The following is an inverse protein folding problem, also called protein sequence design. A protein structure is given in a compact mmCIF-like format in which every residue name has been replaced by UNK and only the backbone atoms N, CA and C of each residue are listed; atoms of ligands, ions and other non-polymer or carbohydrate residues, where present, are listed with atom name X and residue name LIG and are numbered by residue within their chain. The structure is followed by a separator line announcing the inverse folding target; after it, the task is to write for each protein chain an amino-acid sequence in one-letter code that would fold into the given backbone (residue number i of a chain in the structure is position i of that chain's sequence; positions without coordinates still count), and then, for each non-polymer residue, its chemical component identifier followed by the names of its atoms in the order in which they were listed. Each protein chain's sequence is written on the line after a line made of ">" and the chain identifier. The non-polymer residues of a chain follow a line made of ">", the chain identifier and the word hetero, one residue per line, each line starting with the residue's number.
data_IF_475173859835
#
_entry.id   IF_475173859835
#
_cell.length_a   1.000
_cell.length_b   1.000
_cell.length_c   1.000
_cell.angle_alpha   90.00
_cell.angle_beta   90.00
_cell.angle_gamma   90.00
#
_symmetry.space_group_name_H-M   'P 1'
#
loop_
_entity.id
_entity.type
_entity.pdbx_description
1 polymer ?
#
# COMPACT_ATOMS: atom_id res chain seq x y z
N UNK A 1 -8.71 -1.30 -23.08
CA UNK A 1 -7.16 -1.01 -22.70
C UNK A 1 -6.65 -2.45 -21.79
N UNK A 2 -5.73 -3.05 -22.38
CA UNK A 2 -5.50 -4.10 -21.45
C UNK A 2 -4.55 -4.09 -20.38
N UNK A 3 -4.74 -5.04 -19.26
CA UNK A 3 -4.93 -4.50 -18.13
C UNK A 3 -2.85 -5.24 -18.35
N UNK A 4 -1.94 -3.99 -18.19
CA UNK A 4 -0.90 -4.25 -18.19
C UNK A 4 0.35 -4.60 -17.03
N UNK A 5 -0.21 -3.69 -16.04
CA UNK A 5 0.33 -3.66 -14.61
C UNK A 5 -0.94 -3.69 -13.42
N UNK A 6 -0.87 -5.06 -12.77
CA UNK A 6 -1.92 -5.33 -12.01
C UNK A 6 -1.56 -4.07 -10.13
N UNK A 7 -0.07 -4.09 -10.37
CA UNK A 7 0.09 -3.47 -8.94
C UNK A 7 0.29 -1.96 -9.35
N UNK A 8 0.19 -1.83 -10.26
CA UNK A 8 -0.16 -0.24 -10.77
C UNK A 8 -2.10 0.34 -10.80
N UNK A 9 -2.45 -1.30 -10.92
CA UNK A 9 -4.06 -0.75 -10.61
C UNK A 9 -4.63 -0.84 -9.55
N UNK A 10 -3.59 -1.78 -8.31
CA UNK A 10 -3.87 -1.47 -6.71
C UNK A 10 -3.90 -0.47 -6.21
N UNK A 11 -2.24 -0.08 -6.54
CA UNK A 11 -2.02 1.53 -6.08
C UNK A 11 -3.13 3.14 -6.08
N UNK A 12 -3.67 2.66 -7.34
CA UNK A 12 -4.30 3.93 -8.37
C UNK A 12 -5.87 3.27 -7.33
N UNK A 13 -6.40 2.00 -7.70
CA UNK A 13 -7.77 1.84 -6.48
C UNK A 13 -7.46 2.54 -5.15
N UNK A 14 -6.23 2.66 -4.29
CA UNK A 14 -6.08 2.95 -3.31
C UNK A 14 -6.33 4.70 -3.35
N UNK A 15 -5.11 5.12 -4.45
CA UNK A 15 -5.45 6.82 -4.04
C UNK A 15 -6.98 7.20 -4.58
N UNK A 16 -8.08 6.27 -5.51
CA UNK A 16 -9.01 6.95 -5.87
C UNK A 16 -9.88 6.46 -4.74
N UNK A 17 -9.63 6.17 -3.82
CA UNK A 17 -10.61 4.89 -2.84
C UNK A 17 -10.95 5.76 -1.59
N UNK A 18 -9.29 6.54 -1.08
CA UNK A 18 -8.93 7.30 -0.17
C UNK A 18 -9.73 8.55 -0.88
N UNK A 19 -9.64 9.56 -2.02
CA UNK A 19 -9.95 10.43 -2.51
C UNK A 19 -11.44 10.48 -2.94
N UNK A 20 -12.35 9.37 -3.22
CA UNK A 20 -13.88 9.33 -2.43
C UNK A 20 -14.29 8.90 -1.14
N UNK A 21 -13.15 8.71 -0.43
CA UNK A 21 -13.54 8.68 0.95
C UNK A 21 -14.19 7.23 1.56
N UNK A 22 -13.79 6.10 0.50
CA UNK A 22 -14.49 4.71 1.10
C UNK A 22 -14.09 4.27 1.63
N UNK A 23 -14.79 3.33 2.36
CA UNK A 23 -14.31 2.66 3.68
C UNK A 23 -13.52 1.27 3.15
N UNK A 24 -13.58 0.67 2.56
CA UNK A 24 -12.79 -0.52 1.45
C UNK A 24 -12.94 -0.55 0.19
N UNK A 25 -11.87 -1.08 -0.40
CA UNK A 25 -11.75 -1.07 -1.72
C UNK A 25 -11.59 -2.60 -2.09
N UNK A 26 -12.03 -2.98 -3.46
CA UNK A 26 -11.71 -4.37 -3.54
C UNK A 26 -11.65 -4.60 -4.80
N UNK A 27 -10.63 -5.85 -5.09
CA UNK A 27 -9.67 -6.25 -6.36
C UNK A 27 -9.34 -7.32 -6.72
N UNK A 28 -9.04 -7.76 -7.61
CA UNK A 28 -8.44 -9.16 -7.37
C UNK A 28 -7.39 -9.28 -6.96
N UNK A 29 -7.08 -10.27 -6.49
CA UNK A 29 -6.05 -10.62 -5.50
C UNK A 29 -5.28 -11.53 -6.03
N UNK A 30 -3.66 -11.62 -5.98
CA UNK A 30 -2.52 -12.11 -6.24
C UNK A 30 -1.70 -12.27 -5.20
N UNK A 31 -0.68 -13.47 -5.31
CA UNK A 31 0.09 -13.36 -4.11
C UNK A 31 1.12 -11.85 -3.68
N UNK A 32 1.67 -11.27 -5.38
CA UNK A 32 2.21 -10.02 -4.80
C UNK A 32 1.68 -9.18 -4.34
N UNK A 33 0.15 -8.82 -4.41
CA UNK A 33 -0.67 -7.93 -4.35
C UNK A 33 -0.73 -8.10 -2.52
N UNK A 34 -0.71 -9.37 -1.68
CA UNK A 34 -1.20 -9.95 -0.44
C UNK A 34 0.06 -9.58 0.20
N UNK A 35 1.23 -9.97 0.05
CA UNK A 35 2.66 -9.18 0.44
C UNK A 35 2.82 -7.86 0.38
N UNK A 36 2.12 -6.86 -0.74
CA UNK A 36 2.23 -5.45 -0.39
C UNK A 36 1.35 -4.90 0.62
N UNK A 37 -0.09 -5.78 0.53
CA UNK A 37 -1.12 -5.54 1.51
C UNK A 37 -0.58 -5.76 3.26
N UNK A 38 0.63 -7.00 3.29
CA UNK A 38 0.85 -7.30 4.45
C UNK A 38 1.66 -5.99 4.80
N UNK A 39 2.70 -5.61 4.02
CA UNK A 39 3.84 -4.66 4.16
C UNK A 39 3.02 -3.10 4.36
N UNK A 40 1.79 -2.77 3.59
CA UNK A 40 0.96 -1.43 4.00
C UNK A 40 0.25 -1.68 5.63
N UNK A 41 -0.26 -2.91 5.64
CA UNK A 41 -1.29 -2.96 7.19
C UNK A 41 0.30 -2.78 8.47
N UNK A 42 1.37 -3.52 8.24
CA UNK A 42 2.80 -3.48 9.28
C UNK A 42 3.26 -2.09 9.27
N UNK A 43 3.44 -1.64 8.24
CA UNK A 43 3.51 0.25 8.78
C UNK A 43 2.45 0.86 8.77
N UNK A 44 1.04 0.53 9.28
CA UNK A 44 0.29 1.22 9.72
C UNK A 44 -0.80 2.43 8.76
N UNK A 45 -0.31 2.09 7.31
CA UNK A 45 -1.10 2.76 6.55
C UNK A 45 -2.73 2.35 5.82
N UNK A 46 -3.03 1.04 6.03
CA UNK A 46 -4.30 0.51 6.27
C UNK A 46 -4.55 -0.04 7.26
N UNK A 47 -5.91 -0.39 7.14
CA UNK A 47 -6.18 -0.87 8.49
C UNK A 47 -6.59 -2.69 8.62
N UNK A 48 -6.85 -3.08 7.72
CA UNK A 48 -6.43 -4.51 7.54
C UNK A 48 -6.95 -4.99 6.13
N UNK A 49 -6.99 -6.31 5.80
CA UNK A 49 -6.94 -6.39 4.41
C UNK A 49 -7.72 -7.76 5.07
N UNK A 50 -8.40 -8.56 3.69
CA UNK A 50 -8.78 -10.18 3.71
C UNK A 50 -9.10 -10.10 2.12
N UNK A 51 -8.71 -11.69 1.78
CA UNK A 51 -9.02 -12.08 1.02
C UNK A 51 -9.81 -12.99 0.89
N UNK A 52 -10.66 -13.59 -0.04
CA UNK A 52 -12.23 -13.91 0.08
C UNK A 52 -11.90 -14.96 -1.38
N UNK A 53 -12.69 -16.05 -1.80
CA UNK A 53 -12.79 -16.61 -3.20
C UNK A 53 -12.05 -17.72 -3.28
N UNK A 54 -12.42 -18.98 -3.20
CA UNK A 54 -11.20 -20.11 -3.91
C UNK A 54 -10.59 -19.72 -5.42
N UNK A 55 -11.75 -20.23 -6.38
CA UNK A 55 -11.20 -19.89 -7.72
C UNK A 55 -10.90 -18.75 -8.02
N UNK A 56 -11.03 -17.78 -7.72
CA UNK A 56 -11.05 -15.89 -7.93
C UNK A 56 -10.85 -15.35 -6.83
N UNK A 57 -9.82 -15.46 -6.20
CA UNK A 57 -9.65 -14.36 -4.89
C UNK A 57 -10.20 -13.13 -5.01
N UNK A 58 -10.15 -12.45 -4.32
CA UNK A 58 -10.45 -10.83 -4.00
C UNK A 58 -9.80 -10.40 -3.04
N UNK A 59 -9.05 -9.41 -2.82
CA UNK A 59 -8.70 -8.79 -1.81
C UNK A 59 -9.17 -7.85 -1.52
N UNK A 60 -10.01 -7.35 -0.63
CA UNK A 60 -10.76 -6.40 0.13
C UNK A 60 -9.14 -5.26 1.23
N UNK A 61 -9.07 -4.44 0.79
CA UNK A 61 -8.27 -3.55 1.58
C UNK A 61 -9.43 -2.28 2.43
N UNK A 62 -9.34 -2.75 3.65
CA UNK A 62 -9.81 -1.54 4.55
C UNK A 62 -8.82 -0.10 5.01
N UNK A 63 -9.40 1.09 4.23
CA UNK A 63 -9.05 1.96 4.04
C UNK A 63 -9.29 2.74 5.37
N UNK A 64 -7.54 3.21 6.15
CA UNK A 64 -7.54 4.09 7.43
C UNK A 64 -7.57 5.55 6.95
N UNK A 65 -8.23 6.00 7.62
CA UNK A 65 -8.72 7.68 8.16
C UNK A 65 -8.50 8.30 9.21
N UNK A 66 -7.25 9.44 9.07
CA UNK A 66 -7.31 10.36 10.41
C UNK A 66 -7.75 11.46 10.11
N UNK A 67 -8.64 11.81 11.19
CA UNK A 67 -9.42 13.83 11.36
C UNK A 67 -9.99 13.72 10.16
N UNK A 68 -10.48 12.78 9.51
CA UNK A 68 -11.04 12.96 8.25
C UNK A 68 -10.03 13.08 7.15
N UNK A 69 -8.63 12.87 6.93
CA UNK A 69 -8.11 13.20 6.32
C UNK A 69 -7.19 11.65 5.58
N UNK A 70 -7.24 11.00 4.82
CA UNK A 70 -6.68 9.95 4.11
C UNK A 70 -5.12 9.64 4.65
N UNK A 71 -4.71 8.74 5.11
CA UNK A 71 -3.25 8.49 6.09
C UNK A 71 -2.36 8.04 5.30
N UNK A 72 -2.57 8.02 3.72
CA UNK A 72 -2.08 8.10 2.39
C UNK A 72 -1.90 9.18 1.68
N UNK A 73 -0.80 9.68 2.13
CA UNK A 73 -0.72 10.97 1.34
C UNK A 73 -0.37 11.17 -0.16
N UNK A 74 0.57 10.42 -0.15
CA UNK A 74 1.55 9.78 -1.52
C UNK A 74 1.65 8.17 -2.01
N UNK A 75 1.14 7.66 -2.92
CA UNK A 75 1.47 6.68 -3.64
C UNK A 75 2.07 6.59 -4.95
N UNK A 76 3.02 5.92 -5.09
CA UNK A 76 3.64 6.07 -6.50
C UNK A 76 4.58 4.49 -6.66
N UNK A 77 3.99 4.60 -8.60
CA UNK A 77 4.48 3.05 -8.80
C UNK A 77 6.00 3.63 -9.31
N UNK A 78 7.31 3.04 -8.70
CA UNK A 78 8.55 3.26 -9.22
C UNK A 78 8.83 2.69 -10.60
N UNK A 79 9.37 1.37 -10.35
CA UNK A 79 9.29 0.10 -11.21
C UNK A 79 8.17 -0.16 -12.28
N UNK A 80 8.25 0.30 -13.66
CA UNK A 80 7.02 0.20 -14.79
C UNK A 80 7.41 -1.13 -15.51
N UNK A 81 6.76 -1.85 -16.20
CA UNK A 81 6.89 -2.48 -17.00
C UNK A 81 7.67 -2.16 -17.90
N UNK A 82 7.03 -0.97 -18.45
CA UNK A 82 8.20 -0.49 -19.56
C UNK A 82 9.48 0.35 -19.19
N UNK A 83 9.71 0.29 -17.83
CA UNK A 83 10.56 0.84 -17.28
C UNK A 83 11.34 0.20 -16.16
N UNK A 84 11.78 -0.71 -16.23
CA UNK A 84 12.28 -1.54 -15.39
C UNK A 84 13.46 -0.88 -14.30
N UNK A 85 13.36 -0.05 -13.00
CA UNK A 85 14.65 0.36 -12.44
C UNK A 85 15.07 -0.57 -11.33
N UNK A 86 16.29 -1.25 -11.40
CA UNK A 86 17.15 -1.77 -10.53
C UNK A 86 18.09 -1.12 -10.07
N UNK A 87 18.64 -0.90 -8.67
CA UNK A 87 19.16 -0.26 -7.78
C UNK A 87 20.05 -1.26 -7.00
N UNK A 88 21.02 -0.88 -7.17
CA UNK A 88 22.34 -1.17 -6.17
C UNK A 88 22.61 -1.26 -4.58
N UNK A 89 22.59 -1.66 -3.71
CA UNK A 89 22.67 -1.53 -2.22
C UNK A 89 23.07 -0.18 -1.44
N UNK A 90 23.60 0.29 -2.40
CA UNK A 90 24.94 1.77 -1.96
C UNK A 90 23.63 2.78 -2.44
N UNK A 91 22.79 2.27 -3.83
CA UNK A 91 22.53 3.45 -4.43
C UNK A 91 20.48 3.18 -3.88
N UNK A 92 20.26 2.54 -3.17
CA UNK A 92 18.83 2.28 -2.29
C UNK A 92 18.16 4.03 -2.08
N UNK A 93 17.41 4.71 -2.73
CA UNK A 93 17.02 6.07 -2.19
C UNK A 93 16.22 5.53 -0.89
N UNK A 94 17.11 6.81 -0.20
CA UNK A 94 16.62 7.17 1.80
C UNK A 94 15.21 7.84 1.46
N UNK A 95 14.23 7.00 1.08
CA UNK A 95 13.02 7.47 1.24
C UNK A 95 12.96 7.84 2.55
N UNK A 96 12.34 9.30 3.18
CA UNK A 96 12.94 9.70 4.36
C UNK A 96 12.27 8.27 5.49
N UNK A 97 13.31 8.38 6.35
CA UNK A 97 13.12 7.27 7.65
C UNK A 97 12.19 7.63 8.51
N UNK A 98 11.64 9.22 8.17
CA UNK A 98 10.80 9.85 9.47
C UNK A 98 9.43 9.06 9.87
N UNK A 99 8.90 8.52 8.83
CA UNK A 99 7.60 8.28 9.41
C UNK A 99 7.69 6.76 9.78
N UNK A 100 8.38 5.96 9.27
CA UNK A 100 9.06 4.58 10.07
C UNK A 100 9.28 4.69 11.53
N UNK A 101 9.54 5.85 11.90
CA UNK A 101 10.30 5.64 13.53
C UNK A 101 9.29 6.67 14.14
N UNK A 102 8.61 7.31 14.07
CA UNK A 102 7.62 7.92 14.81
C UNK A 102 6.62 7.06 15.69
N UNK A 103 6.00 6.12 15.65
CA UNK A 103 5.54 4.66 15.61
C UNK A 103 6.59 3.87 17.34
N UNK A 104 7.57 4.14 17.06
CA UNK A 104 8.49 3.36 17.35
C UNK A 104 9.40 3.89 18.57
N UNK A 105 8.80 5.27 19.21
CA UNK A 105 9.40 5.51 20.81
C UNK A 105 8.67 4.80 21.50
N UNK A 106 8.57 3.88 22.00
CA UNK A 106 8.22 3.42 23.50
C UNK A 106 8.86 4.76 24.90
N UNK A 107 7.92 5.48 25.38
CA UNK A 107 8.22 6.47 26.24
C UNK A 107 8.96 5.23 27.25
N UNK A 108 10.23 5.31 27.41
CA UNK A 108 10.99 5.44 28.55
C UNK A 108 10.88 6.77 28.93
N UNK A 109 10.36 7.24 29.78
CA UNK A 109 10.13 7.87 30.75
C UNK A 109 10.08 7.02 31.81
N UNK A 110 12.00 6.67 32.49
CA UNK A 110 12.37 6.26 33.79
C UNK A 110 13.64 5.20 33.36
#
# INVERSE_FOLDING_TARGET
>A
MSMQDPIADMLTRIRNGQAANKAAVTMPSSKLKVAIANVLKEEGFIEDFKVEGDTKPELELTLKYFQGKAVVESIQRVSRPGLRIYKRKDELPKLWRVWVSQLFLPLKVL
#
